data_IF_260397410591
#
_entry.id   IF_260397410591
#
_cell.length_a   1.000
_cell.length_b   1.000
_cell.length_c   1.000
_cell.angle_alpha   90.00
_cell.angle_beta   90.00
_cell.angle_gamma   90.00
#
_symmetry.space_group_name_H-M   'P 1'
#
loop_
_entity.id
_entity.type
_entity.pdbx_description
1 polymer ?
#
# COMPACT_ATOMS: atom_id res chain seq x y z
N UNK A 1 20.56 -11.09 -3.86
CA UNK A 1 19.38 -11.52 -4.04
C UNK A 1 18.21 -11.03 -3.91
N UNK A 2 18.52 -10.09 -2.39
CA UNK A 2 16.96 -9.26 -1.93
C UNK A 2 16.67 -7.76 -2.66
N UNK A 3 17.56 -7.04 -3.14
CA UNK A 3 17.37 -6.28 -3.80
C UNK A 3 16.47 -6.55 -5.30
N UNK A 4 16.72 -8.06 -5.79
CA UNK A 4 16.09 -8.47 -7.13
C UNK A 4 14.89 -8.50 -6.50
N UNK A 5 14.73 -9.32 -5.20
CA UNK A 5 12.83 -9.41 -5.02
C UNK A 5 12.44 -8.16 -5.03
N UNK A 6 13.14 -6.72 -3.83
CA UNK A 6 12.47 -5.95 -3.75
C UNK A 6 11.94 -4.81 -5.22
N UNK A 7 12.59 -4.79 -6.11
CA UNK A 7 12.00 -4.78 -7.83
C UNK A 7 11.32 -5.57 -8.10
N UNK A 8 11.21 -6.71 -7.90
CA UNK A 8 9.94 -7.63 -8.21
C UNK A 8 8.80 -7.39 -7.73
N UNK A 9 8.89 -6.90 -6.41
CA UNK A 9 7.81 -6.45 -5.61
C UNK A 9 7.10 -5.35 -6.04
N UNK A 10 7.98 -4.26 -6.45
CA UNK A 10 7.94 -2.94 -7.11
C UNK A 10 7.01 -3.25 -8.20
N UNK A 11 7.37 -3.94 -9.18
CA UNK A 11 6.62 -4.21 -10.24
C UNK A 11 5.89 -5.33 -10.44
N UNK A 12 5.27 -5.82 -9.39
CA UNK A 12 3.67 -6.24 -8.95
C UNK A 12 3.10 -5.39 -8.65
N UNK A 13 3.31 -4.34 -7.73
CA UNK A 13 2.89 -3.35 -7.23
C UNK A 13 2.52 -2.41 -8.05
N UNK A 14 3.00 -2.20 -9.15
CA UNK A 14 2.39 -0.91 -10.12
C UNK A 14 1.42 -1.51 -10.91
N UNK A 15 1.42 -3.23 -11.35
CA UNK A 15 -0.05 -3.69 -11.73
C UNK A 15 -0.67 -3.93 -11.08
N UNK A 16 -0.73 -4.30 -9.69
CA UNK A 16 -1.33 -4.02 -8.38
C UNK A 16 -2.98 -2.60 -8.63
N UNK A 17 -1.64 -1.23 -8.56
CA UNK A 17 -2.50 -0.57 -8.86
C UNK A 17 -3.34 -0.24 -9.94
N UNK A 18 -2.93 -0.68 -11.44
CA UNK A 18 -3.54 -0.59 -12.44
C UNK A 18 -4.77 -1.62 -12.29
N UNK A 19 -4.90 -2.84 -11.78
CA UNK A 19 -5.87 -3.58 -11.84
C UNK A 19 -6.67 -2.85 -11.02
N UNK A 20 -6.57 -2.18 -9.92
CA UNK A 20 -6.92 -1.74 -8.99
C UNK A 20 -7.72 -0.47 -9.32
N UNK A 21 -7.54 0.43 -10.27
CA UNK A 21 -8.02 1.30 -11.07
C UNK A 21 -9.00 1.06 -11.88
N UNK A 22 -8.49 -0.36 -12.59
CA UNK A 22 -9.88 -0.67 -13.96
C UNK A 22 -10.62 -1.10 -13.10
N UNK A 23 -10.42 -2.18 -11.94
CA UNK A 23 -11.46 -2.74 -11.36
C UNK A 23 -12.58 -1.99 -10.52
N UNK A 24 -12.62 -0.42 -10.03
CA UNK A 24 -12.92 0.64 -10.12
C UNK A 24 -13.49 1.21 -11.02
N UNK A 25 -13.19 1.37 -11.88
CA UNK A 25 -13.91 2.12 -13.31
C UNK A 25 -15.44 1.63 -13.56
N UNK A 26 -16.50 2.28 -12.75
CA UNK A 26 -17.94 2.21 -12.97
C UNK A 26 -18.64 1.35 -12.08
N UNK A 27 -17.69 0.75 -10.89
CA UNK A 27 -17.63 0.01 -9.67
C UNK A 27 -17.98 0.43 -8.43
N UNK A 28 -18.60 -0.02 -7.50
CA UNK A 28 -18.82 -0.26 -6.09
C UNK A 28 -17.05 -0.09 -5.75
N UNK A 29 -17.04 0.76 -4.69
CA UNK A 29 -15.56 0.45 -4.29
C UNK A 29 -15.57 -0.65 -2.72
N UNK A 30 -16.46 -0.80 -1.93
CA UNK A 30 -16.38 -1.61 -0.80
C UNK A 30 -16.51 -2.85 -1.44
N UNK A 31 -17.17 -3.65 -1.75
CA UNK A 31 -17.40 -4.96 -2.45
C UNK A 31 -16.12 -5.17 -3.56
N UNK A 32 -15.38 -4.19 -4.40
CA UNK A 32 -14.40 -4.58 -4.81
C UNK A 32 -13.11 -4.70 -3.91
N UNK A 33 -12.78 -4.14 -2.68
CA UNK A 33 -11.98 -4.29 -1.68
C UNK A 33 -12.89 -5.40 -1.12
N UNK A 34 -13.78 -5.68 -0.94
CA UNK A 34 -14.01 -7.23 -0.14
C UNK A 34 -13.49 -8.45 -0.94
N UNK A 35 -13.95 -8.33 -2.30
CA UNK A 35 -14.19 -9.39 -2.77
C UNK A 35 -11.82 -10.04 -3.03
N UNK A 36 -11.51 -8.79 -3.32
CA UNK A 36 -10.03 -8.91 -3.42
C UNK A 36 -9.56 -9.27 -1.85
N UNK A 37 -9.59 -9.22 -1.26
CA UNK A 37 -9.35 -9.52 0.89
C UNK A 37 -9.80 -11.06 0.78
N UNK A 38 -10.83 -11.14 0.01
CA UNK A 38 -11.15 -12.31 0.17
C UNK A 38 -10.72 -13.37 -0.06
N UNK A 39 -10.33 -13.14 -1.85
CA UNK A 39 -9.60 -13.83 -2.73
C UNK A 39 -7.65 -14.50 -2.19
N UNK A 40 -7.27 -13.11 -1.26
CA UNK A 40 -5.97 -13.01 -0.88
C UNK A 40 -6.42 -14.03 1.00
N UNK A 41 -7.21 -14.13 1.10
CA UNK A 41 -7.10 -14.81 2.66
C UNK A 41 -7.81 -16.38 2.08
N UNK A 42 -8.59 -16.74 0.83
CA UNK A 42 -8.73 -17.99 0.70
C UNK A 42 -6.93 -18.67 -0.21
N UNK A 43 -6.28 -17.60 -0.65
CA UNK A 43 -4.49 -18.21 -0.25
C UNK A 43 -4.10 -18.26 1.03
N UNK A 44 -4.40 -17.68 1.62
CA UNK A 44 -3.42 -17.74 3.14
C UNK A 44 -4.38 -18.92 4.20
N UNK A 45 -5.36 -19.07 3.97
CA UNK A 45 -6.24 -19.62 4.88
C UNK A 45 -5.90 -21.21 4.83
N UNK A 46 -5.45 -21.82 3.58
CA UNK A 46 -5.26 -23.31 3.24
C UNK A 46 -3.49 -23.54 3.69
N UNK A 47 -2.89 -22.54 3.42
CA UNK A 47 -1.95 -22.55 4.11
C UNK A 47 -1.43 -22.53 5.56
N UNK A 48 -2.28 -21.86 6.72
CA UNK A 48 -3.06 -21.70 7.80
C UNK A 48 -3.41 -23.31 8.70
N UNK A 49 -4.10 -23.67 7.68
CA UNK A 49 -4.56 -25.01 8.25
C UNK A 49 -3.83 -26.13 7.65
N UNK A 50 -2.89 -26.52 6.55
CA UNK A 50 -1.98 -27.28 6.31
C UNK A 50 -0.82 -27.01 7.71
N UNK A 51 0.18 -25.44 7.92
CA UNK A 51 1.04 -25.74 8.74
C UNK A 51 0.41 -26.22 10.05
N UNK A 52 -0.89 -25.90 10.72
CA UNK A 52 -1.12 -26.30 11.50
C UNK A 52 -1.11 -27.85 12.01
N UNK A 53 -1.86 -28.66 10.88
CA UNK A 53 -2.28 -30.00 11.35
C UNK A 53 -1.33 -30.63 10.47
N UNK A 54 -0.53 -30.36 9.56
CA UNK A 54 0.65 -31.49 8.48
C UNK A 54 1.91 -31.03 8.62
N UNK A 55 2.84 -32.03 8.50
CA UNK A 55 4.66 -31.45 8.70
C UNK A 55 4.52 -31.33 7.51
N UNK A 56 3.98 -31.22 6.15
CA UNK A 56 4.32 -30.85 5.01
C UNK A 56 4.73 -29.67 4.68
N UNK A 57 4.53 -28.51 5.47
CA UNK A 57 5.11 -27.41 5.29
C UNK A 57 6.33 -26.49 6.44
N UNK A 58 6.44 -27.74 7.13
CA UNK A 58 7.49 -27.11 8.17
C UNK A 58 9.00 -26.96 7.51
N UNK A 59 9.50 -27.23 6.44
CA UNK A 59 10.55 -26.55 6.00
C UNK A 59 10.31 -25.94 4.67
N UNK A 60 9.54 -25.00 4.63
CA UNK A 60 9.10 -24.24 3.08
C UNK A 60 9.01 -23.07 4.04
N UNK A 61 8.84 -21.70 3.23
CA UNK A 61 8.89 -20.28 3.22
C UNK A 61 8.12 -20.14 3.65
N UNK A 62 6.57 -21.16 3.30
CA UNK A 62 5.38 -20.97 3.26
C UNK A 62 4.86 -21.41 5.09
N UNK A 63 5.25 -21.65 5.69
CA UNK A 63 5.32 -22.18 6.79
C UNK A 63 4.75 -21.46 7.86
N UNK A 64 3.29 -21.60 8.23
CA UNK A 64 2.83 -20.88 9.27
C UNK A 64 2.95 -21.13 10.63
N UNK A 65 3.60 -20.80 12.05
CA UNK A 65 3.66 -21.34 13.11
C UNK A 65 2.51 -21.03 13.74
N UNK A 66 2.04 -22.06 14.54
CA UNK A 66 0.98 -22.10 15.42
C UNK A 66 1.54 -20.88 16.59
N UNK A 67 0.28 -19.93 16.76
CA UNK A 67 0.76 -18.98 17.95
C UNK A 67 -0.27 -18.48 18.51
N UNK A 68 -0.06 -18.11 20.00
CA UNK A 68 -0.90 -17.90 21.25
C UNK A 68 -1.68 -16.60 20.94
N UNK A 69 -2.72 -16.85 21.34
CA UNK A 69 -3.64 -15.33 21.22
C UNK A 69 -3.27 -14.02 21.74
N UNK A 70 -2.29 -13.89 22.23
CA UNK A 70 -1.37 -12.59 22.57
C UNK A 70 -0.81 -12.13 21.42
N UNK A 71 -0.39 -12.98 20.40
CA UNK A 71 -0.11 -12.52 19.19
C UNK A 71 -0.96 -11.81 18.01
N UNK A 72 -2.47 -12.29 18.05
CA UNK A 72 -3.32 -12.14 17.50
C UNK A 72 -3.81 -10.78 17.81
N UNK A 73 -3.63 -10.22 18.87
CA UNK A 73 -4.16 -8.95 19.62
C UNK A 73 -3.38 -7.70 18.59
N UNK A 74 -2.05 -7.71 18.34
CA UNK A 74 -1.20 -7.06 17.87
C UNK A 74 -1.47 -7.06 16.27
N UNK A 75 -1.66 -8.41 15.74
CA UNK A 75 -2.10 -8.42 14.21
C UNK A 75 -3.80 -7.68 14.08
N UNK A 76 -4.61 -8.14 14.75
CA UNK A 76 -5.63 -7.70 14.50
C UNK A 76 -6.05 -5.95 14.45
N UNK A 77 -5.35 -5.38 15.67
CA UNK A 77 -5.04 -4.14 15.34
C UNK A 77 -4.19 -3.21 14.02
N UNK A 78 -3.31 -4.09 13.36
CA UNK A 78 -2.41 -4.00 12.13
C UNK A 78 -3.59 -4.18 11.09
N UNK A 79 -4.80 -4.84 11.12
CA UNK A 79 -5.66 -5.29 10.20
C UNK A 79 -6.51 -4.18 10.26
N UNK A 80 -6.99 -3.73 11.33
CA UNK A 80 -7.76 -2.45 11.56
C UNK A 80 -7.52 -1.00 10.91
N UNK A 81 -5.75 -0.78 11.29
CA UNK A 81 -5.26 0.02 10.45
C UNK A 81 -4.92 0.10 9.34
N UNK A 82 -4.42 -0.86 8.66
CA UNK A 82 -4.28 -1.29 7.04
C UNK A 82 -6.05 -1.45 6.50
N UNK A 83 -7.23 -1.73 7.12
CA UNK A 83 -8.27 -1.80 6.51
C UNK A 83 -8.36 -0.14 6.22
N UNK A 84 -8.33 0.23 6.92
CA UNK A 84 -9.01 1.86 7.13
C UNK A 84 -8.28 2.50 5.77
N UNK A 85 -7.27 2.39 6.10
CA UNK A 85 -5.85 2.87 4.98
C UNK A 85 -6.45 2.39 3.48
N UNK A 86 -7.09 1.20 3.10
CA UNK A 86 -7.05 0.41 1.93
C UNK A 86 -8.41 1.24 1.92
N UNK A 87 -9.77 1.11 2.64
CA UNK A 87 -10.92 1.80 2.05
C UNK A 87 -10.90 3.28 1.67
N UNK A 88 -9.83 4.04 2.29
CA UNK A 88 -9.70 5.32 2.02
C UNK A 88 -8.73 5.60 0.45
N UNK A 89 -7.61 4.42 0.68
CA UNK A 89 -6.96 4.76 -0.64
C UNK A 89 -7.60 4.22 -2.08
N UNK A 90 -9.10 3.25 -1.86
CA UNK A 90 -9.47 2.83 -2.81
C UNK A 90 -10.52 4.12 -2.85
N UNK A 91 -11.03 4.99 -2.48
CA UNK A 91 -11.91 5.65 -2.66
C UNK A 91 -11.11 6.52 -3.43
N UNK A 92 -10.41 7.10 -2.73
CA UNK A 92 -9.20 8.21 -4.00
C UNK A 92 -8.68 7.58 -5.48
N UNK A 93 -8.35 6.31 -5.35
CA UNK A 93 -8.37 5.85 -6.51
C UNK A 93 -9.12 5.57 -7.56
N UNK A 94 -10.58 5.25 -7.22
CA UNK A 94 -11.74 5.36 -8.08
C UNK A 94 -11.85 6.61 -8.46
N UNK A 95 -11.63 7.74 -7.81
CA UNK A 95 -12.34 9.23 -7.92
C UNK A 95 -11.01 10.39 -8.71
N UNK A 96 -9.90 9.95 -8.68
CA UNK A 96 -8.66 10.37 -8.68
C UNK A 96 -7.86 9.72 -9.91
N UNK A 97 -7.21 10.97 -10.68
CA UNK A 97 -5.97 10.36 -11.34
C UNK A 97 -4.78 8.94 -10.91
N UNK A 98 -4.74 8.16 -11.51
CA UNK A 98 -3.99 7.14 -11.05
C UNK A 98 -2.66 8.00 -10.77
N UNK A 99 -2.11 8.60 -11.70
CA UNK A 99 -0.96 9.33 -11.48
C UNK A 99 -0.93 10.41 -10.39
N UNK A 100 -1.78 10.86 -9.67
CA UNK A 100 -1.84 11.66 -8.65
C UNK A 100 -1.77 10.89 -7.47
N UNK A 101 -3.02 9.81 -7.17
CA UNK A 101 -3.01 8.71 -6.05
C UNK A 101 -1.09 8.18 -5.76
N UNK A 102 -1.01 7.89 -7.16
CA UNK A 102 0.29 7.30 -7.16
C UNK A 102 1.60 8.21 -6.54
N UNK A 103 1.89 9.75 -7.52
CA UNK A 103 2.72 10.73 -6.49
C UNK A 103 2.25 10.77 -5.20
N UNK A 104 1.12 11.24 -4.79
CA UNK A 104 0.81 11.02 -3.30
C UNK A 104 1.06 9.83 -2.37
N UNK A 105 0.78 8.86 -2.80
CA UNK A 105 1.46 7.91 -2.24
C UNK A 105 3.00 7.14 -2.37
N UNK A 106 3.91 7.91 -3.11
CA UNK A 106 5.37 8.11 -3.07
C UNK A 106 5.77 8.56 -1.97
N UNK A 107 5.15 9.90 -1.40
CA UNK A 107 5.44 10.56 -0.54
C UNK A 107 5.27 9.96 0.65
N UNK A 108 4.62 8.78 1.00
CA UNK A 108 4.60 8.13 2.52
C UNK A 108 5.88 8.10 2.98
N UNK A 109 6.96 7.55 2.59
CA UNK A 109 8.25 7.11 3.41
C UNK A 109 8.81 8.73 4.19
N UNK A 110 8.31 9.86 3.49
CA UNK A 110 8.37 10.93 4.41
C UNK A 110 7.76 11.25 5.14
N UNK A 111 5.65 10.60 5.58
CA UNK A 111 5.67 10.67 6.33
C UNK A 111 6.17 9.41 7.24
N UNK A 112 6.62 8.66 7.26
CA UNK A 112 6.76 7.57 8.18
C UNK A 112 8.24 7.92 8.82
N UNK A 113 9.21 9.46 8.51
CA UNK A 113 10.14 9.76 8.82
C UNK A 113 9.74 10.78 9.90
N UNK A 114 8.67 11.46 9.58
CA UNK A 114 8.37 12.69 10.14
C UNK A 114 7.67 11.99 11.36
N UNK A 115 6.73 10.94 11.13
CA UNK A 115 6.13 9.96 12.53
C UNK A 115 7.13 9.52 13.07
N UNK A 116 8.35 9.16 12.76
CA UNK A 116 9.39 8.56 13.75
C UNK A 116 9.87 9.80 14.14
N UNK A 117 10.50 10.64 13.83
CA UNK A 117 10.61 11.92 14.97
C UNK A 117 9.59 12.51 16.05
N UNK A 118 8.26 12.31 15.67
CA UNK A 118 7.31 12.62 16.70
C UNK A 118 7.68 11.35 17.82
N UNK A 119 7.68 10.22 17.39
CA UNK A 119 7.53 8.94 18.21
C UNK A 119 8.32 8.31 18.58
N UNK A 120 9.69 8.16 18.10
CA UNK A 120 10.78 8.26 18.87
C UNK A 120 11.86 8.81 19.25
N UNK A 121 11.55 10.39 18.53
CA UNK A 121 12.41 11.70 19.30
C UNK A 121 13.18 11.57 18.25
N UNK A 122 13.45 10.97 17.54
CA UNK A 122 14.79 11.43 16.18
C UNK A 122 14.97 12.50 15.67
N UNK A 123 16.22 12.84 15.78
CA UNK A 123 16.49 13.58 14.97
C UNK A 123 16.95 14.32 13.68
N UNK A 124 16.28 14.77 12.60
CA UNK A 124 16.25 15.06 11.60
C UNK A 124 17.79 15.74 10.60
N UNK A 125 19.03 14.92 10.24
CA UNK A 125 19.75 15.68 9.93
C UNK A 125 19.49 16.13 8.37
N UNK A 126 20.53 17.39 8.22
CA UNK A 126 19.96 18.49 6.65
C UNK A 126 19.66 17.54 5.32
N UNK A 127 20.51 16.75 5.41
CA UNK A 127 19.67 15.79 4.24
C UNK A 127 18.16 15.56 4.24
N UNK A 128 17.92 14.82 5.51
CA UNK A 128 16.46 14.65 5.60
C UNK A 128 15.57 16.13 5.64
N UNK A 129 15.94 16.91 6.08
CA UNK A 129 14.98 18.09 5.96
C UNK A 129 15.14 18.67 4.38
N UNK A 130 15.79 18.31 3.94
CA UNK A 130 16.01 18.64 2.74
C UNK A 130 15.23 17.86 1.92
N UNK A 131 15.52 16.33 2.02
CA UNK A 131 14.22 15.21 1.17
C UNK A 131 12.51 15.56 1.91
N UNK A 132 12.20 16.11 3.01
CA UNK A 132 11.30 16.89 4.12
C UNK A 132 10.31 17.79 2.64
N UNK A 133 11.77 18.92 2.39
CA UNK A 133 10.92 20.24 1.76
C UNK A 133 10.84 19.65 0.10
N UNK A 134 11.47 19.13 -0.35
CA UNK A 134 11.07 18.14 -2.02
C UNK A 134 10.11 17.82 -1.96
N UNK A 135 9.31 17.21 -0.86
CA UNK A 135 8.41 16.16 -1.28
C UNK A 135 7.36 17.29 -1.05
N UNK A 136 7.14 18.49 -0.13
CA UNK A 136 6.10 19.76 0.16
C UNK A 136 6.10 20.30 -0.93
N UNK A 137 6.98 20.82 -2.10
CA UNK A 137 7.27 21.65 -3.17
C UNK A 137 6.64 20.38 -4.27
N UNK A 138 6.93 19.09 -3.87
CA UNK A 138 5.77 17.69 -5.13
C UNK A 138 4.58 17.89 -4.23
N UNK A 139 4.01 18.40 -3.43
CA UNK A 139 2.62 18.27 -3.58
C UNK A 139 2.04 19.47 -3.93
N UNK A 140 2.85 21.10 -3.61
CA UNK A 140 2.42 22.22 -4.58
C UNK A 140 2.33 21.77 -5.89
N UNK A 141 2.84 21.37 -6.52
CA UNK A 141 3.24 21.23 -8.08
C UNK A 141 2.02 20.09 -8.43
N UNK A 142 1.98 19.40 -7.49
CA UNK A 142 0.40 18.20 -8.23
C UNK A 142 -0.72 19.43 -7.62
N UNK A 143 -0.86 19.92 -7.09
CA UNK A 143 -1.87 20.84 -6.65
C UNK A 143 -1.89 22.02 -8.06
N UNK A 144 -1.06 22.59 -8.25
CA UNK A 144 -0.76 23.74 -9.96
C UNK A 144 -1.40 22.60 -11.00
N UNK A 145 -1.16 21.13 -10.93
CA UNK A 145 -1.04 20.17 -12.27
C UNK A 145 -2.67 19.98 -12.01
N UNK A 146 -3.14 19.73 -10.83
CA UNK A 146 -4.46 19.33 -10.60
C UNK A 146 -5.72 20.45 -10.72
N UNK A 147 -5.33 22.27 -10.70
CA UNK A 147 -6.07 22.58 -10.75
C UNK A 147 -6.19 22.62 -12.51
N UNK A 148 -5.54 22.68 -13.33
CA UNK A 148 -5.43 22.50 -14.57
C UNK A 148 -6.63 21.36 -14.99
N UNK A 149 -6.65 20.50 -14.38
CA UNK A 149 -7.94 19.37 -14.78
C UNK A 149 -9.14 19.63 -13.86
N UNK A 150 -9.49 20.67 -13.40
CA UNK A 150 -10.64 21.56 -12.78
C UNK A 150 -10.47 20.76 -11.09
N UNK A 151 -9.41 19.78 -10.49
CA UNK A 151 -9.67 19.48 -9.63
C UNK A 151 -8.96 20.08 -8.55
N UNK A 152 -9.68 21.15 -7.34
CA UNK A 152 -9.76 21.59 -6.57
C UNK A 152 -8.70 21.01 -5.62
N UNK A 153 -7.66 20.66 -4.95
CA UNK A 153 -6.30 20.10 -4.33
C UNK A 153 -6.86 20.15 -3.07
N UNK A 154 -7.65 21.56 -2.72
CA UNK A 154 -7.74 21.56 -1.28
C UNK A 154 -8.90 21.46 -0.63
N UNK A 155 -10.03 21.89 -1.64
CA UNK A 155 -11.59 21.33 -1.54
C UNK A 155 -12.13 20.27 -1.73
N UNK A 156 -11.66 19.20 -2.35
CA UNK A 156 -11.57 17.83 -3.04
C UNK A 156 -11.18 17.02 -1.55
N UNK A 157 -12.21 16.10 -1.86
CA UNK A 157 -12.36 15.11 -0.59
C UNK A 157 -11.54 13.98 -1.17
N UNK A 158 -11.34 13.84 -2.25
CA UNK A 158 -11.04 12.64 -2.73
C UNK A 158 -9.29 12.34 -2.88
N UNK A 159 -8.77 13.79 -2.73
CA UNK A 159 -7.23 14.14 -2.20
C UNK A 159 -7.35 13.75 -1.11
N UNK A 160 -7.60 14.25 0.19
CA UNK A 160 -7.87 13.98 1.40
C UNK A 160 -8.09 12.99 1.94
N UNK A 161 -8.91 11.72 1.15
CA UNK A 161 -8.91 10.54 1.23
C UNK A 161 -7.54 10.06 1.16
N UNK A 162 -6.91 10.02 -0.50
CA UNK A 162 -5.41 9.34 -0.69
C UNK A 162 -4.59 9.84 0.39
N UNK A 163 -4.78 11.19 1.14
CA UNK A 163 -3.64 11.96 1.99
C UNK A 163 -4.17 10.67 3.42
N UNK A 164 -4.94 10.63 3.35
CA UNK A 164 -5.44 10.15 5.16
C UNK A 164 -5.15 8.45 4.84
N UNK A 165 -5.36 7.82 3.51
CA UNK A 165 -4.61 6.39 3.03
C UNK A 165 -3.40 6.64 3.45
N UNK A 166 -2.11 7.01 2.85
CA UNK A 166 -1.49 7.41 2.87
C UNK A 166 -0.71 7.49 4.11
N UNK A 167 -1.85 8.21 5.13
CA UNK A 167 -0.52 8.47 6.85
C UNK A 167 -1.11 7.07 7.59
N UNK A 168 -2.41 6.60 7.12
CA UNK A 168 -2.44 5.09 8.01
C UNK A 168 -1.62 4.60 7.05
N UNK A 169 -1.27 4.74 5.82
CA UNK A 169 0.01 3.45 5.68
C UNK A 169 0.71 3.77 6.31
N UNK A 170 1.63 4.79 6.28
CA UNK A 170 2.69 5.45 7.23
C UNK A 170 2.69 4.94 8.64
N UNK A 171 1.66 5.29 9.21
CA UNK A 171 1.64 4.33 10.77
C UNK A 171 1.45 2.62 10.53
N UNK A 172 0.99 2.31 9.92
CA UNK A 172 0.93 0.89 9.14
C UNK A 172 2.25 0.35 9.51
N UNK A 173 3.39 0.95 8.74
CA UNK A 173 4.74 0.65 8.31
C UNK A 173 5.15 0.89 9.42
N UNK A 174 4.94 1.78 10.46
CA UNK A 174 5.96 2.14 11.54
C UNK A 174 5.19 0.76 12.43
N UNK A 175 4.38 0.54 12.37
CA UNK A 175 3.88 -0.80 13.22
C UNK A 175 4.32 -2.04 12.93
N UNK A 176 4.13 -2.30 11.40
CA UNK A 176 4.89 -3.56 11.12
C UNK A 176 7.03 -3.62 11.25
N UNK A 177 7.25 -2.33 11.25
CA UNK A 177 8.35 -2.58 12.02
C UNK A 177 8.66 -3.00 13.34
N UNK A 178 7.68 -2.64 14.34
CA UNK A 178 7.65 -3.38 15.72
C UNK A 178 7.36 -5.13 15.71
N UNK A 179 6.41 -5.06 14.98
CA UNK A 179 5.77 -6.47 14.31
C UNK A 179 6.81 -7.26 13.94
N UNK A 180 7.33 -6.83 12.94
CA UNK A 180 9.00 -7.93 12.18
C UNK A 180 9.74 -8.37 13.16
N UNK A 181 10.23 -7.32 14.56
CA UNK A 181 11.20 -7.69 15.16
C UNK A 181 10.73 -8.95 16.09
N UNK A 182 9.67 -9.05 16.57
CA UNK A 182 8.74 -10.03 17.29
C UNK A 182 8.39 -11.01 17.00
N UNK A 183 7.56 -11.22 15.58
CA UNK A 183 6.61 -11.95 15.08
C UNK A 183 7.29 -12.57 13.41
N UNK A 184 6.86 -13.95 13.79
CA UNK A 184 7.47 -14.37 12.24
C UNK A 184 6.45 -13.84 11.17
N UNK A 185 7.13 -13.56 9.67
CA UNK A 185 6.54 -12.53 8.85
C UNK A 185 4.78 -13.50 8.29
N UNK A 186 5.49 -14.78 8.06
CA UNK A 186 4.43 -15.56 7.59
C UNK A 186 3.29 -15.54 8.18
N UNK A 187 3.38 -16.07 10.28
CA UNK A 187 2.39 -15.36 10.71
C UNK A 187 1.55 -14.20 10.61
N UNK A 188 2.18 -13.01 10.76
CA UNK A 188 1.70 -11.72 10.51
C UNK A 188 1.00 -11.48 8.74
N UNK A 189 1.60 -11.73 8.36
CA UNK A 189 1.33 -11.92 6.11
C UNK A 189 -0.38 -12.93 6.71
N UNK A 190 -0.46 -13.82 7.17
CA UNK A 190 -1.08 -14.65 6.76
C UNK A 190 -2.47 -14.46 7.24
N UNK A 191 -2.44 -14.17 8.66
CA UNK A 191 -3.23 -13.72 10.09
C UNK A 191 -3.74 -12.57 9.76
N UNK A 192 -3.03 -11.82 9.68
CA UNK A 192 -3.64 -9.83 9.30
C UNK A 192 -4.60 -10.35 7.55
N UNK A 193 -4.31 -11.13 6.67
CA UNK A 193 -5.28 -11.21 5.42
C UNK A 193 -6.99 -11.74 5.71
N UNK A 194 -6.39 -12.64 6.42
CA UNK A 194 -8.23 -12.98 6.99
C UNK A 194 -8.58 -12.55 8.39
N UNK A 195 -8.24 -11.27 9.16
CA UNK A 195 -8.75 -10.37 9.83
C UNK A 195 -9.04 -9.06 8.96
N UNK A 196 -8.43 -9.21 8.19
CA UNK A 196 -9.05 -8.06 7.10
C UNK A 196 -10.18 -8.67 6.10
N UNK A 197 -10.11 -9.95 5.48
CA UNK A 197 -11.07 -10.32 5.16
C UNK A 197 -12.89 -9.69 5.81
N UNK A 198 -12.26 -10.38 7.52
CA UNK A 198 -13.54 -10.85 8.62
C UNK A 198 -13.71 -9.03 8.85
N UNK A 199 -13.39 -7.95 8.89
CA UNK A 199 -13.07 -6.69 9.31
C UNK A 199 -14.24 -6.11 7.50
N UNK A 200 -13.52 -6.20 6.73
CA UNK A 200 -14.34 -5.94 5.21
C UNK A 200 -15.90 -6.89 5.28
N UNK A 201 -16.01 -8.07 5.60
CA UNK A 201 -17.35 -8.72 5.68
C UNK A 201 -18.47 -8.03 6.59
N UNK A 202 -17.84 -7.28 7.44
CA UNK A 202 -18.68 -6.59 8.64
C UNK A 202 -19.09 -5.32 7.74
N UNK A 203 -18.02 -4.66 7.36
CA UNK A 203 -18.06 -3.48 6.58
C UNK A 203 -19.18 -3.33 5.48
N UNK A 204 -19.04 -4.43 4.52
CA UNK A 204 -19.68 -4.70 3.53
C UNK A 204 -21.14 -5.11 3.54
N UNK A 205 -21.42 -5.79 4.56
CA UNK A 205 -22.66 -5.36 5.19
C UNK A 205 -23.63 -4.24 5.87
N UNK A 206 -22.45 -3.67 6.24
CA UNK A 206 -23.14 -2.27 6.96
C UNK A 206 -23.28 -1.07 5.85
N UNK A 207 -21.92 -1.03 5.44
CA UNK A 207 -21.82 -0.15 4.01
C UNK A 207 -22.21 0.08 2.57
N UNK A 208 -22.51 -1.06 2.42
CA UNK A 208 -22.55 -1.17 1.01
C UNK A 208 -24.00 -2.16 0.72
N UNK A 209 -24.53 -3.45 1.48
CA UNK A 209 -25.59 -3.78 1.28
C UNK A 209 -26.64 -3.26 1.33
N UNK A 210 -27.06 -2.06 2.19
CA UNK A 210 -28.05 -1.55 2.45
C UNK A 210 -28.15 -0.08 1.17
N UNK A 211 -27.31 -0.31 0.51
CA UNK A 211 -26.61 0.76 -0.36
C UNK A 211 -26.58 0.11 -1.94
N UNK A 212 -26.95 -0.85 -1.93
CA UNK A 212 -26.35 -2.07 -3.37
C UNK A 212 -27.20 -1.39 -4.47
N UNK A 213 -28.37 -0.89 -4.58
CA UNK A 213 -29.85 -0.57 -5.20
C UNK A 213 -28.39 0.91 -6.25
N UNK A 214 -28.13 2.02 -4.94
CA UNK A 214 -27.70 2.88 -5.92
C UNK A 214 -26.34 2.92 -6.07
N UNK A 215 -25.27 1.63 -5.68
CA UNK A 215 -24.08 1.75 -6.06
C UNK A 215 -23.99 0.18 -6.58
N UNK A 216 -24.21 -0.61 -7.68
CA UNK A 216 -24.47 -1.64 -8.37
C UNK A 216 -22.54 -2.35 -8.07
N UNK A 217 -22.46 -3.07 -7.80
CA UNK A 217 -21.45 -4.15 -7.77
C UNK A 217 -21.33 -4.92 -9.10
N UNK A 218 -20.44 -4.85 -10.03
CA UNK A 218 -19.76 -5.72 -11.22
C UNK A 218 -18.92 -6.50 -11.07
N UNK A 219 -19.27 -8.07 -11.27
CA UNK A 219 -17.21 -8.77 -11.25
C UNK A 219 -16.50 -8.33 -11.90
N UNK A 220 -16.03 -8.66 -12.05
CA UNK A 220 -14.12 -8.22 -12.74
C UNK A 220 -13.19 -9.18 -12.71
N UNK A 221 -12.62 -9.95 -13.24
CA UNK A 221 -11.13 -10.57 -13.71
C UNK A 221 -10.80 -10.00 -12.95
N UNK A 222 -10.17 -8.51 -13.26
CA UNK A 222 -9.84 -7.76 -12.80
C UNK A 222 -9.27 -7.68 -11.23
N UNK A 223 -10.30 -7.95 -10.48
CA UNK A 223 -10.83 -8.06 -9.00
C UNK A 223 -9.60 -9.51 -8.65
N UNK A 224 -9.40 -10.36 -9.68
CA UNK A 224 -8.54 -11.68 -9.00
C UNK A 224 -6.97 -11.13 -8.87
N UNK A 225 -6.56 -10.66 -10.31
CA UNK A 225 -5.60 -10.40 -10.38
C UNK A 225 -4.99 -8.77 -9.09
N UNK A 226 -5.52 -8.09 -8.67
CA UNK A 226 -5.28 -7.30 -7.28
C UNK A 226 -4.70 -8.31 -6.41
N UNK A 227 -6.03 -9.38 -6.15
CA UNK A 227 -5.09 -10.27 -4.98
C UNK A 227 -4.31 -10.94 -5.41
N UNK A 228 -3.74 -11.61 -6.58
CA UNK A 228 -2.62 -12.31 -7.03
C UNK A 228 -1.34 -11.21 -6.84
N UNK A 229 -1.32 -10.26 -7.27
CA UNK A 229 -0.10 -9.50 -7.51
C UNK A 229 0.34 -9.26 -6.21
N UNK A 230 -1.00 -8.28 -5.55
CA UNK A 230 -0.51 -7.66 -3.99
C UNK A 230 0.26 -8.78 -3.56
N UNK A 231 -0.47 -10.34 -3.40
CA UNK A 231 -0.26 -11.29 -2.15
C UNK A 231 1.74 -11.92 -2.63
N UNK A 232 1.76 -11.54 -4.29
CA UNK A 232 2.88 -12.10 -4.60
C UNK A 232 3.98 -11.08 -4.13
N UNK A 233 3.79 -9.46 -4.58
CA UNK A 233 4.35 -8.70 -4.42
C UNK A 233 5.05 -8.20 -2.74
N UNK A 234 3.94 -8.89 -2.16
CA UNK A 234 3.78 -8.81 -0.57
C UNK A 234 4.89 -10.07 0.20
N UNK A 235 4.93 -11.32 -0.45
CA UNK A 235 5.61 -12.25 -0.30
C UNK A 235 7.54 -11.80 -0.52
N UNK A 236 7.24 -11.28 -1.91
CA UNK A 236 8.66 -10.93 -2.31
C UNK A 236 9.39 -9.62 -1.70
N UNK A 237 8.65 -8.67 -0.61
CA UNK A 237 8.80 -7.94 -0.42
C UNK A 237 9.25 -8.78 0.89
N UNK A 238 8.70 -9.23 1.97
CA UNK A 238 9.08 -9.71 3.07
C UNK A 238 10.40 -10.91 3.39
N UNK A 239 10.18 -11.84 1.86
CA UNK A 239 10.96 -12.20 1.81
C UNK A 239 12.67 -11.38 1.53
N UNK A 240 12.30 -10.13 0.95
CA UNK A 240 13.93 -9.39 0.79
C UNK A 240 14.15 -8.81 1.90
N UNK A 241 12.68 -8.15 2.82
CA UNK A 241 13.08 -7.94 4.36
C UNK A 241 14.30 -9.24 5.40
N UNK A 242 13.80 -10.19 4.97
CA UNK A 242 14.59 -11.57 5.58
C UNK A 242 15.76 -11.68 5.33
N UNK A 243 16.18 -11.06 4.07
CA UNK A 243 17.19 -11.78 4.10
C UNK A 243 18.90 -10.68 5.10
N UNK A 244 19.55 -11.02 5.94
CA UNK A 244 20.59 -10.52 6.56
C UNK A 244 21.10 -9.18 6.33
N UNK A 245 21.61 -9.55 5.07
CA UNK A 245 22.19 -7.98 4.28
C UNK A 245 21.28 -7.20 3.62
N UNK A 246 19.48 -6.82 3.88
CA UNK A 246 19.12 -6.20 3.30
C UNK A 246 19.34 -4.84 4.34
N UNK A 247 19.11 -3.43 3.17
CA UNK A 247 18.74 -2.21 4.22
C UNK A 247 17.18 -1.99 3.76
N UNK A 248 16.53 -1.74 5.21
CA UNK A 248 15.63 -1.59 4.91
C UNK A 248 14.77 -0.72 3.96
N UNK A 249 15.72 0.72 4.57
CA UNK A 249 15.63 1.65 3.75
C UNK A 249 15.61 1.56 2.43
N UNK A 250 16.51 0.80 1.50
CA UNK A 250 16.18 0.57 0.03
C UNK A 250 15.15 -0.45 -0.23
N UNK A 251 14.90 -1.38 0.61
CA UNK A 251 13.97 -1.88 0.23
C UNK A 251 12.83 -1.51 -0.26
N UNK A 252 12.29 -0.62 0.90
CA UNK A 252 11.17 0.39 0.93
C UNK A 252 11.27 1.21 0.00
N UNK A 253 13.09 2.31 -0.23
CA UNK A 253 12.74 2.98 -1.69
C UNK A 253 12.47 2.08 -2.41
N UNK A 254 13.06 1.20 -3.16
CA UNK A 254 12.74 0.61 -4.32
C UNK A 254 11.58 0.19 -4.40
N UNK A 255 10.48 -0.41 -3.18
CA UNK A 255 9.47 -0.62 -3.62
C UNK A 255 8.40 0.44 -4.06
N UNK A 256 9.01 1.91 -3.34
CA UNK A 256 7.64 2.73 -4.13
C UNK A 256 8.17 3.34 -6.04
N UNK A 257 9.18 2.39 -6.23
CA UNK A 257 9.52 2.66 -7.54
C UNK A 257 7.76 2.00 -8.46
N UNK A 258 6.90 1.14 -7.95
CA UNK A 258 5.75 1.22 -8.60
C UNK A 258 4.74 1.87 -9.00
N UNK A 259 5.23 3.83 -8.30
CA UNK A 259 4.50 4.86 -8.94
C UNK A 259 5.23 4.77 -10.58
N UNK A 260 5.78 4.75 -10.83
CA UNK A 260 6.91 4.61 -12.02
C UNK A 260 5.68 3.79 -13.14
N UNK A 261 5.40 2.68 -12.82
CA UNK A 261 5.21 1.75 -13.87
C UNK A 261 3.54 2.02 -13.36
N UNK A 262 2.70 2.51 -12.37
CA UNK A 262 1.43 3.15 -12.49
C UNK A 262 1.42 4.31 -13.09
N UNK A 263 2.26 5.13 -12.78
CA UNK A 263 2.41 6.11 -14.10
C UNK A 263 2.65 5.99 -15.37
N UNK A 264 2.96 5.62 -15.87
CA UNK A 264 3.36 5.27 -16.89
C UNK A 264 2.14 4.14 -17.69
N UNK A 265 1.17 3.58 -17.04
CA UNK A 265 -0.08 2.69 -17.24
C UNK A 265 -0.99 3.59 -17.29
N UNK A 266 -0.91 4.89 -16.21
CA UNK A 266 -1.86 6.38 -16.59
C UNK A 266 -1.65 6.78 -17.40
N UNK A 267 -0.82 6.88 -17.55
CA UNK A 267 -0.72 7.46 -19.47
C UNK A 267 -0.84 7.03 -20.50
N UNK A 268 -0.69 5.84 -20.53
CA UNK A 268 -0.93 4.81 -21.48
C UNK A 268 -2.17 4.50 -21.81
N UNK A 269 -2.56 3.90 -20.77
CA UNK A 269 -4.02 2.91 -21.09
C UNK A 269 -5.16 4.59 -20.66
N UNK A 270 -4.94 4.83 -19.18
CA UNK A 270 -6.04 5.57 -19.06
C UNK A 270 -5.93 6.85 -19.66
N UNK A 271 -5.19 7.64 -20.47
CA UNK A 271 -4.66 9.32 -21.28
C UNK A 271 -4.67 9.92 -20.51
N UNK A 272 -4.33 9.80 -19.37
CA UNK A 272 -4.76 11.26 -18.10
C UNK A 272 -3.81 12.15 -18.29
N UNK A 273 -4.46 13.46 -18.97
CA UNK A 273 -4.06 14.40 -18.95
C UNK A 273 -3.01 15.19 -18.24
N UNK A 274 -2.29 16.43 -18.24
CA UNK A 274 -1.44 17.41 -17.88
C UNK A 274 -0.01 16.46 -17.42
N UNK A 275 0.51 15.36 -17.72
CA UNK A 275 1.49 14.26 -17.76
C UNK A 275 2.74 15.21 -17.61
N UNK A 276 3.00 16.07 -17.78
CA UNK A 276 4.19 17.08 -17.56
C UNK A 276 4.45 17.08 -16.27
N UNK A 277 3.82 18.19 -15.95
CA UNK A 277 2.97 19.09 -14.17
C UNK A 277 3.17 17.49 -13.17
N UNK A 278 2.68 16.78 -13.23
CA UNK A 278 2.65 15.31 -12.69
C UNK A 278 3.93 14.32 -12.68
N UNK A 279 4.96 14.38 -13.57
CA UNK A 279 5.84 13.74 -14.08
C UNK A 279 6.66 14.66 -13.26
N UNK A 280 6.79 15.97 -12.96
CA UNK A 280 7.91 17.29 -12.39
C UNK A 280 7.32 16.86 -10.50
N UNK A 281 6.16 16.58 -10.41
CA UNK A 281 5.81 16.20 -9.26
C UNK A 281 6.53 15.25 -8.53
N UNK A 282 6.40 13.78 -9.35
CA UNK A 282 6.97 12.75 -9.13
C UNK A 282 8.52 12.67 -9.01
N UNK A 283 8.96 13.32 -10.00
CA UNK A 283 10.36 13.30 -10.23
C UNK A 283 10.66 14.35 -8.89
N UNK A 284 10.23 15.05 -8.05
CA UNK A 284 10.89 15.92 -7.21
C UNK A 284 10.55 14.70 -5.54
N UNK A 285 9.65 14.14 -5.60
CA UNK A 285 9.34 12.73 -4.85
C UNK A 285 10.47 12.01 -4.69
N UNK A 286 10.91 11.54 -5.92
CA UNK A 286 12.50 11.07 -5.90
C UNK A 286 13.72 11.36 -5.40
N UNK A 287 13.77 12.18 -6.09
CA UNK A 287 14.77 13.49 -5.82
C UNK A 287 14.46 13.53 -3.85
N UNK A 288 13.48 14.10 -3.47
CA UNK A 288 13.33 13.88 -1.95
C UNK A 288 13.72 12.97 -1.30
N UNK A 289 13.66 11.28 -2.11
CA UNK A 289 13.79 9.77 -1.24
C UNK A 289 15.25 10.02 -1.55
N UNK A 290 16.55 10.09 -2.40
CA UNK A 290 17.66 10.02 -2.53
C UNK A 290 18.45 11.02 -1.02
N UNK A 291 17.73 12.14 -0.82
CA UNK A 291 17.80 12.80 0.13
C UNK A 291 18.01 12.23 1.49
N UNK A 292 16.83 11.65 1.41
CA UNK A 292 16.14 10.90 2.50
C UNK A 292 17.19 9.85 3.29
N UNK A 293 17.37 9.07 1.93
CA UNK A 293 18.40 7.74 1.94
C UNK A 293 19.91 8.53 2.40
N UNK A 294 20.61 9.59 1.81
CA UNK A 294 21.75 9.76 2.38
C UNK A 294 22.12 10.12 3.37
N UNK A 295 20.83 10.88 4.08
CA UNK A 295 20.68 11.34 5.16
C UNK A 295 20.36 9.92 6.40
N UNK A 296 20.31 8.73 5.74
CA UNK A 296 20.28 7.60 6.91
C UNK A 296 21.64 6.78 6.84
N UNK A 297 21.90 7.31 5.99
CA UNK A 297 23.73 6.37 6.42
C UNK A 297 24.76 7.78 7.08
#
# INVERSE_FOLDING_TARGET
>A
MWLILAFISAFLLGFYDVFKKQSLKGNAVIPVLFFSTLISSCIFLPLIILSAYTPVLNDTMVFVPVVNWSVHKYIILKAFIVTASWIFGYFGMKNLPITMVGTINATRPVMVLLGALFIFGERLNVYQWIGVAFAIISFYMLSLGGKKEGIDFQHNKWIWCSVTASLLGAVSALYDKSLMTQFDNMVVQSWCNVYIMLIMSVVMMVLWYPRRKSQPFNWKWTILFISLFLTVADFAYFKALSDQGSMISIVSMVRRGNVIISFLCGVLFFRERNVKSKLLALSLVFIGLIFLYIGTR
#
